data_IF_085662194172
#
_entry.id   IF_085662194172
#
_cell.length_a   1.000
_cell.length_b   1.000
_cell.length_c   1.000
_cell.angle_alpha   90.00
_cell.angle_beta   90.00
_cell.angle_gamma   90.00
#
_symmetry.space_group_name_H-M   'P 1'
#
loop_
_entity.id
_entity.type
_entity.pdbx_description
1 polymer ?
#
# COMPACT_ATOMS: atom_id res chain seq x y z
N UNK A 1 -13.29 -30.63 39.91
CA UNK A 1 -13.06 -32.09 39.42
C UNK A 1 -12.59 -31.46 38.04
N UNK A 2 -11.77 -30.74 37.19
CA UNK A 2 -10.28 -31.35 36.81
C UNK A 2 -10.89 -32.15 35.90
N UNK A 3 -9.47 -31.70 34.92
CA UNK A 3 -9.07 -32.63 33.85
C UNK A 3 -9.68 -32.44 32.12
N UNK A 4 -8.73 -31.37 31.28
CA UNK A 4 -7.53 -31.84 30.52
C UNK A 4 -8.04 -32.22 29.73
N UNK A 5 -7.09 -31.99 28.26
CA UNK A 5 -5.85 -31.02 27.46
C UNK A 5 -6.21 -31.38 25.97
N UNK A 6 -5.40 -30.08 25.47
CA UNK A 6 -5.00 -30.19 24.40
C UNK A 6 -5.41 -30.68 23.07
N UNK A 7 -5.35 -30.21 22.19
CA UNK A 7 -3.78 -29.29 21.25
C UNK A 7 -4.07 -29.09 19.71
N UNK A 8 -3.61 -27.69 19.84
CA UNK A 8 -2.87 -27.68 18.09
C UNK A 8 -3.49 -26.61 17.27
N UNK A 9 -2.71 -25.60 16.77
CA UNK A 9 -1.57 -25.03 16.05
C UNK A 9 -1.88 -23.59 16.09
N UNK A 10 -1.42 -22.80 16.99
CA UNK A 10 -1.21 -21.70 16.82
C UNK A 10 0.26 -21.62 15.98
N UNK A 11 0.32 -21.28 14.86
CA UNK A 11 2.24 -21.04 14.29
C UNK A 11 2.08 -19.35 14.90
N UNK A 12 2.74 -19.60 15.98
CA UNK A 12 3.89 -18.40 16.45
C UNK A 12 5.07 -18.65 15.62
N UNK A 13 5.65 -17.94 14.31
CA UNK A 13 6.84 -17.45 13.93
C UNK A 13 7.81 -17.38 15.34
N UNK A 14 8.71 -18.71 15.44
CA UNK A 14 9.95 -18.78 16.39
C UNK A 14 10.65 -17.70 15.72
N UNK A 15 10.33 -16.48 16.33
CA UNK A 15 11.53 -15.26 16.14
C UNK A 15 12.39 -15.64 17.20
N UNK A 16 13.22 -16.47 17.54
CA UNK A 16 14.61 -16.52 17.98
C UNK A 16 14.95 -14.98 18.92
N UNK A 17 14.63 -14.75 20.05
CA UNK A 17 14.90 -13.40 20.24
C UNK A 17 16.77 -13.75 20.17
N UNK A 18 17.73 -13.18 19.25
CA UNK A 18 18.45 -13.40 19.54
C UNK A 18 19.54 -12.34 20.24
N UNK A 19 19.83 -12.90 21.61
CA UNK A 19 20.60 -12.65 22.34
C UNK A 19 21.14 -11.64 21.75
N UNK A 20 21.22 -9.78 21.93
CA UNK A 20 22.00 -8.97 21.63
C UNK A 20 23.37 -9.21 22.68
N UNK A 21 24.28 -10.47 22.43
CA UNK A 21 25.63 -9.72 22.58
C UNK A 21 26.10 -8.67 22.71
N UNK A 22 26.37 -8.05 23.63
CA UNK A 22 27.29 -6.43 24.14
C UNK A 22 28.73 -7.10 23.76
N UNK A 23 29.22 -6.46 22.63
CA UNK A 23 30.62 -6.50 21.99
C UNK A 23 31.58 -5.82 23.31
N UNK A 24 32.49 -6.71 22.89
CA UNK A 24 33.61 -6.49 24.06
C UNK A 24 33.98 -4.61 23.71
N UNK A 25 34.55 -4.32 24.93
CA UNK A 25 34.77 -3.05 24.98
C UNK A 25 36.06 -2.14 24.38
N UNK A 26 36.45 -1.43 23.59
CA UNK A 26 37.42 -1.13 22.82
C UNK A 26 38.48 -0.69 24.16
N UNK A 27 39.30 -1.64 24.05
CA UNK A 27 40.92 -1.21 24.88
C UNK A 27 41.76 -0.32 24.10
N UNK A 28 41.86 0.84 25.24
CA UNK A 28 42.99 1.73 24.41
C UNK A 28 44.02 1.55 25.60
N UNK A 29 45.52 1.58 24.73
CA UNK A 29 46.62 1.92 25.35
C UNK A 29 47.49 3.07 25.47
N UNK A 30 46.76 4.14 24.74
CA UNK A 30 47.76 4.90 25.10
C UNK A 30 46.43 6.64 24.74
N UNK A 31 47.54 7.63 25.14
CA UNK A 31 46.72 9.10 24.84
C UNK A 31 46.27 9.16 23.12
N UNK A 32 47.23 9.06 22.21
CA UNK A 32 47.07 8.84 21.12
C UNK A 32 45.97 8.11 20.78
N UNK A 33 46.17 6.94 20.72
CA UNK A 33 44.61 5.81 20.10
C UNK A 33 43.92 6.48 20.87
N UNK A 34 43.31 7.13 22.12
CA UNK A 34 42.52 7.58 22.51
C UNK A 34 41.53 9.10 21.52
N UNK A 35 42.92 9.43 21.16
CA UNK A 35 42.63 11.08 20.61
C UNK A 35 41.78 10.56 19.21
N UNK A 36 42.32 9.48 18.58
CA UNK A 36 42.10 8.72 17.57
C UNK A 36 40.52 8.49 17.64
N UNK A 37 40.47 7.22 18.47
CA UNK A 37 39.12 7.13 18.68
C UNK A 37 38.35 7.96 19.10
N UNK A 38 38.15 8.76 19.34
CA UNK A 38 36.94 10.25 19.17
C UNK A 38 36.81 10.78 18.17
N UNK A 39 38.09 10.71 17.58
CA UNK A 39 37.73 11.45 16.09
C UNK A 39 36.60 10.68 14.84
N UNK A 40 37.14 9.35 15.36
CA UNK A 40 36.68 8.16 14.68
C UNK A 40 34.84 8.28 15.12
N UNK A 41 34.63 8.05 16.64
CA UNK A 41 33.60 8.40 17.08
C UNK A 41 32.60 9.62 16.70
N UNK A 42 33.20 10.50 16.67
CA UNK A 42 32.34 11.41 15.63
C UNK A 42 32.51 11.62 14.37
N UNK A 43 32.92 11.21 13.72
CA UNK A 43 32.55 11.25 12.66
C UNK A 43 31.90 9.96 12.22
N UNK A 44 31.60 8.82 12.63
CA UNK A 44 30.45 7.46 12.73
C UNK A 44 29.14 8.27 13.14
N UNK A 45 29.03 8.72 14.54
CA UNK A 45 27.74 9.94 14.72
C UNK A 45 28.09 10.46 13.68
N UNK A 46 28.33 11.79 13.04
CA UNK A 46 27.98 12.44 12.40
C UNK A 46 27.36 12.03 10.83
N UNK A 47 28.29 10.62 10.42
CA UNK A 47 27.35 9.75 9.11
C UNK A 47 25.92 9.55 9.99
N UNK A 48 25.88 8.91 10.68
CA UNK A 48 24.49 8.48 11.53
C UNK A 48 23.59 9.67 11.42
N UNK A 49 23.74 11.42 12.17
CA UNK A 49 22.83 11.72 11.82
C UNK A 49 22.52 12.29 10.49
N UNK A 50 23.80 12.46 9.49
CA UNK A 50 23.29 12.68 7.84
C UNK A 50 23.47 11.70 7.21
N UNK A 51 22.39 10.66 7.86
CA UNK A 51 22.34 9.49 6.61
C UNK A 51 21.03 10.13 5.53
N UNK A 52 21.85 10.50 4.98
CA UNK A 52 21.08 11.10 3.83
C UNK A 52 20.58 10.25 2.69
N UNK A 53 20.54 8.94 3.29
CA UNK A 53 20.23 7.58 2.08
C UNK A 53 19.24 7.40 2.70
N UNK A 54 19.04 7.54 3.93
CA UNK A 54 17.60 6.97 4.79
C UNK A 54 16.43 8.23 4.05
N UNK A 55 17.15 9.15 4.89
CA UNK A 55 16.30 10.44 4.32
C UNK A 55 15.71 10.76 2.90
N UNK A 56 16.44 10.33 2.28
CA UNK A 56 15.96 9.79 0.74
C UNK A 56 14.55 8.57 0.37
N UNK A 57 14.91 8.00 0.82
CA UNK A 57 14.08 6.79 0.95
C UNK A 57 12.80 6.61 2.36
N UNK A 58 12.93 7.62 2.82
CA UNK A 58 11.61 8.48 3.87
C UNK A 58 10.88 9.31 3.09
N UNK A 59 11.62 10.52 2.27
CA UNK A 59 10.98 10.95 1.12
C UNK A 59 9.82 10.06 -0.35
N UNK A 60 10.86 9.48 -0.98
CA UNK A 60 10.02 8.86 -1.56
C UNK A 60 8.98 7.74 -1.38
N UNK A 61 9.04 7.02 -0.04
CA UNK A 61 7.89 6.63 0.76
C UNK A 61 6.89 7.79 0.95
N UNK A 62 6.83 8.61 1.19
CA UNK A 62 5.88 9.72 1.53
C UNK A 62 4.87 10.24 0.26
N UNK A 63 6.13 10.33 -0.61
CA UNK A 63 5.57 10.33 -2.20
C UNK A 63 4.35 9.44 -2.99
N UNK A 64 4.94 8.44 -2.56
CA UNK A 64 4.53 7.15 -3.08
C UNK A 64 2.71 6.73 -2.18
N UNK A 65 3.08 7.42 -1.32
CA UNK A 65 2.20 7.38 -0.23
C UNK A 65 0.56 8.33 -0.43
N UNK A 66 1.71 9.57 -0.98
CA UNK A 66 0.63 10.58 -1.18
C UNK A 66 -0.57 9.79 -2.48
N UNK A 67 0.54 9.58 -3.66
CA UNK A 67 0.19 8.87 -4.68
C UNK A 67 -0.86 8.05 -4.61
N UNK A 68 -0.63 6.66 -4.09
CA UNK A 68 -1.63 6.02 -3.36
C UNK A 68 -2.82 6.36 -2.61
N UNK A 69 -3.06 7.25 -2.49
CA UNK A 69 -4.21 7.79 -1.76
C UNK A 69 -5.23 8.60 -3.00
N UNK A 70 -3.99 9.65 -3.81
CA UNK A 70 -4.79 10.02 -4.96
C UNK A 70 -5.47 8.88 -6.05
N UNK A 71 -5.09 8.01 -6.39
CA UNK A 71 -5.33 6.51 -6.77
C UNK A 71 -6.64 6.36 -6.51
N UNK A 72 -6.40 6.03 -5.67
CA UNK A 72 -7.62 5.01 -4.66
C UNK A 72 -9.33 6.23 -4.89
N UNK A 73 -8.63 7.38 -4.39
CA UNK A 73 -9.66 8.07 -4.51
C UNK A 73 -10.28 8.42 -6.76
N UNK A 74 -9.19 8.92 -7.20
CA UNK A 74 -9.97 8.33 -8.69
C UNK A 74 -10.60 7.23 -9.31
N UNK A 75 -10.14 5.74 -8.06
CA UNK A 75 -11.12 4.58 -8.56
C UNK A 75 -12.10 5.08 -8.25
N UNK A 76 -12.34 5.26 -6.73
CA UNK A 76 -14.03 5.75 -6.42
C UNK A 76 -14.77 6.24 -7.41
N UNK A 77 -14.64 7.68 -7.38
CA UNK A 77 -14.90 8.73 -8.77
C UNK A 77 -15.25 7.61 -9.97
N UNK A 78 -14.20 7.03 -10.10
CA UNK A 78 -14.34 6.43 -11.85
C UNK A 78 -15.39 5.26 -11.75
N UNK A 79 -15.51 4.56 -10.29
CA UNK A 79 -16.82 3.85 -10.11
C UNK A 79 -17.82 3.97 -10.30
N UNK A 80 -18.14 5.42 -9.62
CA UNK A 80 -19.56 6.28 -9.70
C UNK A 80 -19.59 6.01 -10.54
N UNK A 81 -19.05 6.91 -11.41
CA UNK A 81 -19.57 7.50 -13.36
C UNK A 81 -19.74 6.69 -13.62
N UNK A 82 -18.91 5.51 -13.83
CA UNK A 82 -19.20 4.41 -14.36
C UNK A 82 -20.77 3.49 -14.84
N UNK A 83 -20.91 3.22 -12.77
CA UNK A 83 -22.43 2.98 -12.65
C UNK A 83 -23.48 3.17 -13.24
N UNK A 84 -23.66 4.63 -13.13
CA UNK A 84 -24.60 5.90 -14.21
C UNK A 84 -24.37 5.90 -15.09
N UNK A 85 -23.18 5.68 -16.02
CA UNK A 85 -22.82 5.59 -17.26
C UNK A 85 -23.98 4.36 -17.81
N UNK A 86 -23.28 3.10 -17.22
CA UNK A 86 -23.64 2.18 -17.74
C UNK A 86 -25.68 1.94 -17.74
N UNK A 87 -26.10 2.47 -16.42
CA UNK A 87 -27.49 2.65 -16.69
C UNK A 87 -28.24 3.19 -17.18
N UNK A 88 -27.43 4.59 -17.28
CA UNK A 88 -28.44 5.58 -18.55
C UNK A 88 -28.04 4.94 -19.89
N UNK A 89 -26.79 4.12 -20.25
CA UNK A 89 -26.75 3.50 -21.65
C UNK A 89 -28.20 2.11 -21.28
N UNK A 90 -27.89 1.49 -20.73
CA UNK A 90 -29.05 0.31 -20.84
C UNK A 90 -30.29 0.58 -20.55
N UNK A 91 -30.73 1.80 -20.29
CA UNK A 91 -32.21 2.44 -20.23
C UNK A 91 -32.43 3.18 -21.43
N UNK A 92 -31.60 3.82 -22.20
CA UNK A 92 -31.50 4.40 -23.68
C UNK A 92 -31.92 3.36 -24.45
N UNK A 93 -30.91 1.67 -24.40
CA UNK A 93 -30.85 0.34 -25.44
C UNK A 93 -32.59 -0.02 -25.27
N UNK A 94 -33.20 0.03 -23.88
CA UNK A 94 -34.37 0.02 -23.60
C UNK A 94 -35.05 0.60 -24.79
N UNK A 95 -35.26 1.94 -24.45
CA UNK A 95 -35.73 2.47 -25.49
C UNK A 95 -35.94 2.35 -26.95
N UNK A 96 -34.68 2.70 -27.20
CA UNK A 96 -34.56 2.09 -28.83
C UNK A 96 -34.79 0.45 -29.26
N UNK A 97 -34.77 0.24 -28.38
CA UNK A 97 -35.66 -1.56 -28.73
C UNK A 97 -36.84 -1.14 -28.62
N UNK A 98 -37.84 -0.74 -27.74
CA UNK A 98 -39.01 -0.69 -27.79
C UNK A 98 -39.24 0.24 -29.02
N UNK A 99 -38.82 1.31 -29.55
CA UNK A 99 -39.16 2.53 -30.45
C UNK A 99 -38.80 1.40 -31.97
N UNK A 100 -38.02 0.35 -31.61
CA UNK A 100 -37.76 -0.69 -32.82
C UNK A 100 -38.58 -1.91 -32.78
N UNK A 101 -39.08 -2.12 -32.26
CA UNK A 101 -40.39 -3.16 -31.98
C UNK A 101 -41.62 -2.29 -32.49
N UNK A 102 -42.29 -1.30 -31.79
CA UNK A 102 -42.88 -0.35 -32.62
C UNK A 102 -43.39 0.21 -33.82
N UNK A 103 -42.37 0.25 -34.46
CA UNK A 103 -42.09 0.63 -36.00
C UNK A 103 -41.99 -0.67 -36.60
N UNK A 104 -41.64 -1.67 -36.24
CA UNK A 104 -41.78 -3.02 -37.09
C UNK A 104 -43.17 -3.42 -36.66
N UNK A 105 -44.21 -3.21 -35.85
CA UNK A 105 -45.83 -3.21 -35.62
C UNK A 105 -46.04 -2.52 -36.37
N UNK A 106 -45.86 -1.25 -36.69
CA UNK A 106 -46.66 0.05 -37.05
C UNK A 106 -46.29 -0.04 -38.67
N UNK A 107 -45.09 -0.93 -39.25
CA UNK A 107 -44.66 -1.37 -40.65
C UNK A 107 -45.81 -2.73 -41.00
N UNK A 108 -45.80 -3.62 -40.42
CA UNK A 108 -46.32 -4.38 -40.30
C UNK A 108 -48.50 -4.37 -40.48
N UNK A 109 -48.79 -3.44 -40.29
CA UNK A 109 -49.77 -2.86 -40.03
C UNK A 109 -50.43 -1.71 -40.62
N UNK A 110 -49.39 -1.52 -41.81
CA UNK A 110 -49.49 -0.03 -42.96
C UNK A 110 -49.54 1.25 -42.14
N UNK A 111 -49.40 1.61 -41.30
CA UNK A 111 -49.36 2.63 -40.41
C UNK A 111 -48.12 3.47 -40.56
N UNK A 112 -47.13 3.19 -40.74
CA UNK A 112 -45.52 3.77 -41.33
C UNK A 112 -45.25 2.73 -42.94
N UNK A 113 -44.64 3.62 -43.57
CA UNK A 113 -44.41 3.25 -44.68
C UNK A 113 -42.90 2.81 -44.89
#
# INVERSE_FOLDING_TARGET
MANDTNEGKKKKGTGEKKEKVKPDPYLINSESEKETALLEIQEMLGKIENDSELKSWEEELTDINKRAVELKAQISDRKKSSSTEKKDMTDKIVLIKAGLAEYEVNKALGKTA
#
